data_IF_674743949995
#
_entry.id   IF_674743949995
#
_cell.length_a   1.000
_cell.length_b   1.000
_cell.length_c   1.000
_cell.angle_alpha   90.00
_cell.angle_beta   90.00
_cell.angle_gamma   90.00
#
_symmetry.space_group_name_H-M   'P 1'
#
loop_
_entity.id
_entity.type
_entity.pdbx_description
1 polymer ?
#
# COMPACT_ATOMS: atom_id res chain seq x y z
N UNK A 1 -13.34 -25.16 3.82
CA UNK A 1 -11.90 -24.38 3.68
C UNK A 1 -11.70 -23.37 2.99
N UNK A 2 -13.08 -24.24 1.97
CA UNK A 2 -13.05 -22.97 0.82
C UNK A 2 -13.98 -21.84 1.21
N UNK A 3 -14.76 -21.42 2.09
CA UNK A 3 -15.84 -20.72 2.69
C UNK A 3 -14.51 -20.02 3.78
N UNK A 4 -13.24 -20.10 3.92
CA UNK A 4 -12.49 -19.72 4.46
C UNK A 4 -11.47 -18.80 3.93
N UNK A 5 -11.46 -19.00 2.62
CA UNK A 5 -10.51 -18.25 1.67
C UNK A 5 -11.57 -17.04 0.68
N UNK A 6 -12.42 -17.22 0.82
CA UNK A 6 -13.87 -16.08 0.42
C UNK A 6 -13.68 -14.99 1.83
N UNK A 7 -14.07 -15.18 2.71
CA UNK A 7 -13.92 -14.77 3.99
C UNK A 7 -12.73 -14.28 4.22
N UNK A 8 -11.40 -14.33 3.87
CA UNK A 8 -10.17 -13.91 4.32
C UNK A 8 -10.12 -12.88 3.37
N UNK A 9 -10.45 -12.99 2.02
CA UNK A 9 -10.63 -12.10 0.62
C UNK A 9 -11.84 -11.17 1.20
N UNK A 10 -12.90 -11.01 1.75
CA UNK A 10 -13.87 -10.16 1.92
C UNK A 10 -13.28 -10.02 3.33
N UNK A 11 -12.73 -10.12 4.05
CA UNK A 11 -12.07 -9.35 5.51
C UNK A 11 -11.44 -8.13 4.88
N UNK A 12 -10.18 -8.88 4.57
CA UNK A 12 -9.05 -7.38 3.70
C UNK A 12 -9.70 -6.84 3.19
N UNK A 13 -10.44 -6.98 2.05
CA UNK A 13 -11.14 -5.76 1.76
C UNK A 13 -12.31 -4.92 2.07
N UNK A 14 -12.86 -5.01 3.07
CA UNK A 14 -13.74 -4.56 4.01
C UNK A 14 -13.19 -4.19 5.25
N UNK A 15 -12.31 -5.28 6.46
CA UNK A 15 -11.76 -4.44 7.07
C UNK A 15 -11.10 -3.43 7.17
N UNK A 16 -9.83 -4.36 6.43
CA UNK A 16 -8.37 -3.90 6.43
C UNK A 16 -8.46 -2.72 5.32
N UNK A 17 -8.86 -2.29 5.05
CA UNK A 17 -9.19 -0.97 4.04
C UNK A 17 -10.23 -0.32 4.28
N UNK A 18 -10.68 -0.19 5.63
CA UNK A 18 -11.78 0.74 6.13
C UNK A 18 -12.53 1.11 5.40
N UNK A 19 -12.93 0.26 3.99
CA UNK A 19 -13.43 1.05 3.07
C UNK A 19 -15.42 0.86 2.99
N UNK A 20 -16.28 1.68 3.57
CA UNK A 20 -17.38 0.69 3.64
C UNK A 20 -18.18 0.62 2.81
N UNK A 21 -17.77 0.81 1.38
CA UNK A 21 -18.86 0.51 0.19
C UNK A 21 -19.26 -0.63 0.04
N UNK A 22 -18.15 -1.81 0.60
CA UNK A 22 -18.07 -3.05 0.18
C UNK A 22 -19.46 -3.54 0.68
N UNK A 23 -19.78 -2.90 1.92
CA UNK A 23 -20.48 -3.26 2.98
C UNK A 23 -22.28 -2.90 2.53
N UNK A 24 -22.48 -1.80 1.71
CA UNK A 24 -23.62 -1.35 1.05
C UNK A 24 -24.44 -2.14 0.63
N UNK A 25 -25.19 -3.03 0.95
CA UNK A 25 -26.39 -3.82 0.43
C UNK A 25 -27.57 -3.12 0.43
N UNK A 26 -27.60 -1.65 0.37
CA UNK A 26 -28.90 -0.73 0.25
C UNK A 26 -29.06 -0.69 -1.31
N UNK A 27 -30.22 -0.93 -1.49
CA UNK A 27 -31.37 -0.82 -2.60
C UNK A 27 -32.04 0.58 -2.78
N UNK A 28 -31.90 1.23 -3.91
CA UNK A 28 -32.57 2.66 -3.61
C UNK A 28 -34.43 2.42 -3.26
N UNK A 29 -34.90 3.57 -2.61
CA UNK A 29 -35.90 3.13 -1.91
C UNK A 29 -36.20 2.58 -0.31
N UNK A 30 -35.17 1.72 -0.04
CA UNK A 30 -35.09 0.96 1.58
C UNK A 30 -34.47 2.08 2.16
N UNK A 31 -34.59 2.12 3.35
CA UNK A 31 -34.52 2.85 4.27
C UNK A 31 -33.34 2.18 5.15
N UNK A 32 -32.30 3.25 5.58
CA UNK A 32 -30.94 2.91 6.36
C UNK A 32 -31.43 1.84 7.33
N UNK A 33 -30.44 0.81 8.02
CA UNK A 33 -30.99 0.56 8.79
C UNK A 33 -29.76 0.22 10.15
N UNK A 34 -29.26 0.97 9.97
CA UNK A 34 -27.86 1.28 10.84
C UNK A 34 -27.50 2.75 10.95
N UNK A 35 -27.88 3.70 11.69
CA UNK A 35 -27.25 4.97 12.08
C UNK A 35 -26.80 5.85 11.50
N UNK A 36 -26.98 5.75 10.36
CA UNK A 36 -26.03 6.68 9.62
C UNK A 36 -27.11 7.79 8.71
N UNK A 37 -26.37 8.98 8.80
CA UNK A 37 -26.99 10.32 8.28
C UNK A 37 -27.57 10.29 6.88
N UNK A 38 -27.84 9.18 6.34
CA UNK A 38 -28.76 9.99 4.82
C UNK A 38 -28.39 9.51 3.85
N UNK A 39 -26.51 9.34 3.49
CA UNK A 39 -25.68 9.80 2.11
C UNK A 39 -25.44 8.25 2.03
N UNK A 40 -26.61 7.54 2.18
CA UNK A 40 -26.00 5.89 1.21
C UNK A 40 -26.52 5.67 -0.01
N UNK A 41 -25.63 5.63 -0.40
CA UNK A 41 -25.41 5.52 -1.82
C UNK A 41 -26.17 3.83 -2.34
N UNK A 42 -26.41 3.66 -3.18
CA UNK A 42 -26.99 2.11 -4.04
C UNK A 42 -25.51 1.33 -3.93
N UNK A 43 -25.16 0.05 -3.92
CA UNK A 43 -24.29 -0.93 -3.82
C UNK A 43 -23.51 -0.97 -5.17
N UNK A 44 -24.22 -0.71 -6.40
CA UNK A 44 -23.84 -0.40 -7.47
C UNK A 44 -23.09 0.86 -7.61
N UNK A 45 -23.58 2.07 -6.93
CA UNK A 45 -22.85 3.24 -7.38
C UNK A 45 -21.52 3.40 -6.74
N UNK A 46 -21.83 2.69 -5.37
CA UNK A 46 -20.61 2.52 -4.75
C UNK A 46 -19.50 2.04 -4.87
N UNK A 47 -19.40 0.70 -5.60
CA UNK A 47 -18.50 0.63 -6.76
C UNK A 47 -17.59 1.60 -7.76
N UNK A 48 -18.34 2.96 -7.62
CA UNK A 48 -17.61 3.57 -8.79
C UNK A 48 -16.51 4.72 -7.49
N UNK A 49 -16.92 4.12 -6.47
CA UNK A 49 -16.47 5.36 -5.19
C UNK A 49 -14.56 5.21 -5.39
N UNK A 50 -13.73 6.48 -5.17
CA UNK A 50 -12.48 6.61 -5.62
C UNK A 50 -11.59 5.12 -4.16
N UNK A 51 -12.15 5.24 -3.28
CA UNK A 51 -11.59 4.23 -2.36
C UNK A 51 -11.76 2.76 -2.35
N UNK A 52 -12.82 2.46 -3.26
CA UNK A 52 -12.86 0.93 -4.12
C UNK A 52 -12.02 0.77 -4.92
N UNK A 53 -11.52 1.75 -6.36
CA UNK A 53 -10.70 1.82 -6.97
C UNK A 53 -9.62 1.81 -6.75
N UNK A 54 -9.13 2.60 -5.55
CA UNK A 54 -7.70 2.72 -5.00
C UNK A 54 -7.35 1.28 -3.93
N UNK A 55 -8.24 0.37 -4.11
CA UNK A 55 -7.52 -1.20 -3.82
C UNK A 55 -6.67 -1.63 -4.43
N UNK A 56 -6.73 -1.61 -5.80
CA UNK A 56 -6.21 -2.35 -7.25
C UNK A 56 -4.63 -1.68 -6.66
N UNK A 57 -4.22 -0.57 -6.56
CA UNK A 57 -3.02 -0.17 -6.25
C UNK A 57 -2.29 -0.65 -5.02
N UNK A 58 -2.92 -1.00 -3.83
CA UNK A 58 -2.66 -2.01 -2.85
C UNK A 58 -2.12 -3.37 -3.49
N UNK A 59 -3.55 -4.09 -4.11
CA UNK A 59 -3.09 -4.98 -4.51
C UNK A 59 -2.12 -5.04 -5.54
N UNK A 60 -1.94 -3.99 -6.66
CA UNK A 60 -0.35 -4.17 -7.40
C UNK A 60 1.24 -3.68 -6.23
N UNK A 61 0.99 -3.17 -5.73
CA UNK A 61 2.17 -2.90 -4.17
C UNK A 61 2.14 -4.21 -4.06
N UNK A 62 1.63 -4.92 -3.65
CA UNK A 62 1.38 -6.68 -2.70
C UNK A 62 1.99 -7.62 -4.02
N UNK A 63 1.40 -7.33 -5.07
CA UNK A 63 2.00 -8.79 -6.39
C UNK A 63 3.36 -7.93 -6.98
N UNK A 64 3.76 -6.70 -6.84
CA UNK A 64 5.08 -6.54 -7.23
C UNK A 64 6.40 -7.18 -7.18
N UNK A 65 6.26 -7.54 -6.09
CA UNK A 65 7.44 -8.68 -4.67
C UNK A 65 6.76 -9.72 -4.55
N UNK A 66 8.09 -10.04 -4.56
CA UNK A 66 7.91 -11.92 -3.57
C UNK A 66 7.15 -11.88 -2.46
N UNK A 67 6.06 -11.97 -2.25
CA UNK A 67 5.11 -12.19 -1.62
C UNK A 67 5.18 -13.00 -0.21
N UNK A 68 5.95 -14.55 -0.64
CA UNK A 68 6.04 -15.26 0.80
C UNK A 68 7.29 -14.66 1.47
N UNK A 69 8.15 -14.30 0.25
CA UNK A 69 9.88 -14.24 0.94
C UNK A 69 9.57 -12.63 2.53
N UNK A 70 8.23 -11.85 2.16
CA UNK A 70 7.76 -10.99 2.85
C UNK A 70 8.00 -11.41 4.37
N UNK A 71 8.61 -10.80 5.16
CA UNK A 71 8.46 -10.84 6.70
C UNK A 71 8.45 -9.36 7.33
N UNK A 72 7.38 -9.23 8.27
CA UNK A 72 7.52 -7.89 9.18
C UNK A 72 8.69 -7.36 9.78
N UNK A 73 9.28 -6.45 9.58
CA UNK A 73 10.94 -6.34 9.93
C UNK A 73 10.73 -4.86 10.32
N UNK A 74 10.56 -4.54 11.84
CA UNK A 74 10.61 -2.96 12.22
C UNK A 74 12.36 -2.51 12.53
N UNK A 75 13.09 -3.42 12.46
CA UNK A 75 14.65 -3.08 12.73
C UNK A 75 15.08 -2.99 11.51
N UNK A 76 14.40 -2.17 10.21
CA UNK A 76 14.81 -1.66 9.29
C UNK A 76 14.54 0.04 10.06
N UNK A 77 14.08 0.20 10.55
CA UNK A 77 14.07 1.48 10.65
C UNK A 77 15.04 1.80 12.20
N UNK A 78 15.60 2.74 11.96
CA UNK A 78 16.96 3.12 12.48
C UNK A 78 16.48 4.12 13.51
N UNK A 79 16.89 3.96 14.82
CA UNK A 79 16.55 5.12 15.67
C UNK A 79 14.80 5.29 16.57
N UNK A 80 14.55 5.89 17.00
CA UNK A 80 13.12 5.70 17.23
C UNK A 80 11.87 6.20 16.38
N UNK A 81 11.26 4.50 16.35
CA UNK A 81 10.16 5.12 15.49
C UNK A 81 8.91 5.38 16.64
N UNK A 82 8.17 6.19 15.95
CA UNK A 82 7.20 7.36 16.12
C UNK A 82 6.44 5.99 17.00
N UNK A 83 4.99 6.95 17.43
CA UNK A 83 3.62 6.13 18.22
C UNK A 83 2.72 5.97 17.42
N UNK A 84 1.53 5.30 17.62
CA UNK A 84 0.26 5.34 17.06
C UNK A 84 0.36 6.09 15.33
N UNK A 85 -0.45 7.26 15.37
CA UNK A 85 -0.07 7.43 13.93
C UNK A 85 1.28 8.28 13.30
N UNK A 86 2.05 8.06 14.25
CA UNK A 86 3.59 8.97 13.91
C UNK A 86 4.50 7.47 13.44
N UNK A 87 4.00 6.30 13.60
CA UNK A 87 4.81 5.20 13.79
C UNK A 87 4.75 4.41 12.01
N UNK A 88 5.80 4.68 12.04
CA UNK A 88 6.20 3.92 10.20
C UNK A 88 6.20 2.13 10.67
N UNK A 89 5.35 1.61 9.29
CA UNK A 89 5.43 0.13 9.81
C UNK A 89 6.30 -0.16 8.42
N UNK A 90 6.89 -1.80 8.92
CA UNK A 90 8.26 -1.55 7.96
C UNK A 90 8.19 -3.02 7.57
N UNK A 91 8.38 -3.17 6.23
CA UNK A 91 8.07 -5.16 5.82
C UNK A 91 9.52 -5.42 4.66
N UNK A 92 10.11 -6.34 4.73
CA UNK A 92 11.17 -6.66 3.84
C UNK A 92 11.40 -8.35 3.05
N UNK A 93 11.60 -8.14 2.20
CA UNK A 93 12.22 -9.74 1.64
C UNK A 93 13.41 -9.56 1.93
N UNK A 94 14.79 -10.38 0.80
CA UNK A 94 15.67 -10.36 0.87
C UNK A 94 16.52 -9.64 0.25
N UNK A 95 15.89 -8.98 -0.92
CA UNK A 95 16.35 -7.71 -2.02
C UNK A 95 15.58 -6.20 -1.97
N UNK A 96 14.78 -6.62 -1.24
CA UNK A 96 13.66 -5.26 -0.94
C UNK A 96 13.17 -5.18 0.29
N UNK A 97 12.66 -3.91 0.52
CA UNK A 97 11.53 -3.44 1.60
C UNK A 97 11.00 -2.21 1.02
N UNK A 98 9.68 -2.94 2.37
CA UNK A 98 8.66 -1.27 1.85
C UNK A 98 8.51 -0.77 3.76
N UNK A 99 8.28 0.50 3.57
CA UNK A 99 7.87 1.42 4.60
C UNK A 99 7.22 2.26 4.44
N UNK A 100 5.64 1.53 5.28
CA UNK A 100 4.72 2.47 5.16
C UNK A 100 4.62 3.97 6.03
N UNK A 101 4.42 4.65 5.92
CA UNK A 101 4.57 5.84 6.34
C UNK A 101 3.01 7.24 6.12
N UNK A 102 2.38 6.81 7.57
CA UNK A 102 0.99 7.75 7.46
C UNK A 102 1.26 9.63 7.07
N UNK A 103 2.43 9.73 8.23
CA UNK A 103 2.18 10.86 8.93
C UNK A 103 3.55 11.99 8.08
N UNK A 104 4.16 11.18 7.30
CA UNK A 104 5.07 12.39 6.26
C UNK A 104 6.23 12.35 6.96
N UNK A 105 6.52 12.38 8.18
CA UNK A 105 8.03 12.48 9.05
C UNK A 105 8.81 12.13 8.34
N UNK A 106 10.09 12.29 8.91
CA UNK A 106 11.30 12.06 8.69
C UNK A 106 11.70 10.51 8.94
N UNK A 107 12.02 9.59 8.49
CA UNK A 107 12.49 8.28 8.75
C UNK A 107 13.62 7.94 8.13
N UNK A 108 14.37 7.09 9.66
CA UNK A 108 16.13 6.72 9.29
C UNK A 108 15.78 5.24 8.64
N UNK A 109 16.05 5.05 7.86
CA UNK A 109 15.96 3.37 6.93
C UNK A 109 17.36 2.69 7.03
N UNK A 110 17.74 1.84 7.52
CA UNK A 110 18.72 0.82 7.58
C UNK A 110 18.31 0.08 6.06
N UNK A 111 19.28 0.54 5.18
CA UNK A 111 19.40 -0.15 4.15
C UNK A 111 20.41 -1.45 3.95
N UNK A 112 20.96 -1.31 5.05
CA UNK A 112 21.98 -2.95 5.28
C UNK A 112 21.69 -4.43 5.41
N UNK A 113 19.68 -4.12 5.47
CA UNK A 113 18.62 -5.14 5.73
C UNK A 113 18.24 -5.53 4.26
N UNK A 114 18.61 -5.39 3.54
CA UNK A 114 18.45 -6.12 2.22
C UNK A 114 19.74 -6.36 1.43
N UNK A 115 19.52 -6.80 0.48
CA UNK A 115 20.93 -7.19 -0.36
C UNK A 115 21.63 -6.18 -1.30
N UNK A 116 22.26 -6.23 -1.86
CA UNK A 116 23.32 -5.20 -3.03
C UNK A 116 23.95 -4.49 -2.10
N UNK A 117 25.60 -3.80 -2.66
CA UNK A 117 25.76 -2.63 -2.76
C UNK A 117 25.09 -1.41 -2.91
N UNK A 118 24.31 -1.11 -3.83
CA UNK A 118 23.65 0.22 -4.31
C UNK A 118 21.71 -0.72 -4.15
N UNK A 119 21.42 0.53 -3.62
CA UNK A 119 19.60 0.34 -3.70
C UNK A 119 19.21 1.73 -4.48
N UNK A 120 17.90 1.23 -4.88
CA UNK A 120 16.90 1.85 -5.55
C UNK A 120 15.96 2.38 -4.99
N UNK A 121 15.70 4.09 -4.73
CA UNK A 121 14.46 3.55 -3.98
C UNK A 121 13.50 4.68 -4.85
N UNK A 122 12.21 4.87 -4.39
CA UNK A 122 10.81 5.32 -4.52
C UNK A 122 9.90 5.61 -3.84
N UNK A 123 8.93 6.59 -3.98
CA UNK A 123 7.76 6.84 -3.01
C UNK A 123 6.63 6.39 -3.95
N UNK A 124 6.05 5.84 -3.74
CA UNK A 124 4.87 5.23 -3.58
C UNK A 124 3.27 5.37 -3.17
N UNK A 125 2.73 6.32 -3.89
CA UNK A 125 1.72 7.12 -3.43
C UNK A 125 0.28 6.25 -3.59
N UNK A 126 -0.22 6.06 -2.09
CA UNK A 126 -1.59 5.13 -2.07
C UNK A 126 -2.79 5.54 -2.49
N UNK A 127 -2.94 6.52 -2.97
CA UNK A 127 -3.83 7.46 -3.46
C UNK A 127 -4.24 7.27 -4.69
N UNK A 128 -2.66 7.19 -5.66
CA UNK A 128 -3.23 7.54 -7.35
C UNK A 128 -2.11 6.37 -7.84
N UNK A 129 -1.10 5.57 -6.98
CA UNK A 129 -0.60 4.32 -7.23
C UNK A 129 0.59 5.36 -7.99
N UNK A 130 0.75 6.41 -7.92
CA UNK A 130 2.25 6.83 -8.89
C UNK A 130 3.29 6.47 -8.01
N UNK A 131 4.53 5.87 -8.60
CA UNK A 131 5.75 5.75 -8.31
C UNK A 131 6.55 7.29 -8.38
N UNK A 132 7.51 7.83 -7.63
CA UNK A 132 8.57 8.94 -7.95
C UNK A 132 9.41 8.31 -7.36
N UNK A 133 10.63 8.08 -8.41
CA UNK A 133 11.80 8.01 -8.15
C UNK A 133 12.58 8.93 -7.32
N UNK A 134 13.39 8.55 -6.05
CA UNK A 134 14.17 9.24 -5.27
C UNK A 134 15.61 8.89 -5.70
N UNK A 135 16.34 8.43 -6.09
CA UNK A 135 17.99 7.65 -6.29
C UNK A 135 17.91 6.76 -5.70
N UNK A 136 19.54 6.91 -5.93
CA UNK A 136 20.40 5.26 -5.99
C UNK A 136 20.69 5.68 -4.82
N UNK A 137 20.91 4.43 -3.42
CA UNK A 137 21.79 5.14 -2.09
C UNK A 137 22.56 3.71 -2.10
N UNK A 138 23.76 4.08 -1.22
CA UNK A 138 24.47 3.06 -0.95
C UNK A 138 23.51 2.10 0.54
N UNK A 139 24.48 0.79 0.84
CA UNK A 139 23.96 0.56 1.83
C UNK A 139 23.95 0.81 3.00
N UNK A 140 23.45 1.44 3.78
CA UNK A 140 23.96 2.32 4.70
C UNK A 140 22.75 2.83 5.33
N UNK A 141 22.58 3.33 6.42
CA UNK A 141 21.43 4.30 7.00
C UNK A 141 20.91 5.84 6.08
N UNK A 142 20.05 5.91 5.98
CA UNK A 142 19.53 6.85 5.02
C UNK A 142 18.52 7.57 5.65
N UNK A 143 18.15 9.15 6.03
CA UNK A 143 17.24 9.46 5.92
C UNK A 143 16.51 9.90 4.99
N UNK A 144 14.97 9.33 4.90
CA UNK A 144 14.15 9.72 4.12
C UNK A 144 12.77 10.50 4.82
N UNK A 145 12.33 11.20 3.50
CA UNK A 145 11.28 11.91 4.00
C UNK A 145 10.35 12.58 2.95
N UNK A 146 9.11 12.41 2.84
CA UNK A 146 8.03 13.12 1.76
C UNK A 146 7.37 14.33 2.46
N UNK A 147 7.05 15.02 1.24
CA UNK A 147 6.60 16.47 1.39
C UNK A 147 5.04 16.35 1.82
N UNK A 148 4.60 14.70 1.90
CA UNK A 148 2.84 15.08 2.13
C UNK A 148 2.79 15.47 3.43
N UNK A 149 2.44 16.54 3.35
CA UNK A 149 1.70 17.42 4.78
C UNK A 149 1.03 16.42 6.07
N UNK A 150 1.08 16.59 6.72
CA UNK A 150 0.77 15.92 8.24
C UNK A 150 -0.61 15.70 8.43
N UNK A 151 -0.86 14.26 8.30
CA UNK A 151 -2.37 14.43 8.21
C UNK A 151 -3.13 14.61 7.02
N UNK A 152 -2.75 14.67 6.03
CA UNK A 152 -3.22 15.01 4.43
C UNK A 152 -3.95 14.34 3.56
N UNK A 153 -4.04 13.03 4.59
CA UNK A 153 -4.36 11.69 3.94
C UNK A 153 -3.81 11.65 2.47
N UNK A 154 -2.09 12.07 2.04
CA UNK A 154 -1.30 11.36 1.75
C UNK A 154 -0.14 10.71 1.83
N UNK A 155 -0.77 9.59 2.62
CA UNK A 155 0.30 8.44 3.22
C UNK A 155 0.80 7.90 1.64
N UNK A 156 2.47 7.36 1.92
CA UNK A 156 2.88 7.27 1.28
C UNK A 156 3.79 6.15 1.82
N UNK A 157 4.23 4.92 0.56
CA UNK A 157 5.25 3.55 0.98
C UNK A 157 6.46 4.26 0.68
N UNK A 158 7.42 4.16 1.01
CA UNK A 158 8.82 3.59 0.81
C UNK A 158 9.08 2.45 0.30
N UNK A 159 9.67 2.14 -1.08
CA UNK A 159 9.64 1.07 -1.59
C UNK A 159 11.35 1.46 -1.94
N UNK A 160 12.53 0.39 -1.58
CA UNK A 160 13.52 0.55 -1.48
C UNK A 160 13.92 -1.41 -2.26
N UNK A 161 15.00 -1.37 -3.13
CA UNK A 161 15.50 -2.40 -4.31
C UNK A 161 16.65 -2.54 -4.19
N UNK A 162 17.30 -3.84 -4.19
CA UNK A 162 18.71 -3.83 -4.65
C UNK A 162 18.68 -3.62 -5.98
N UNK A 163 19.26 -2.51 -6.58
CA UNK A 163 19.34 -2.02 -7.51
C UNK A 163 20.14 -3.05 -8.90
N UNK A 164 20.34 -4.21 -8.41
CA UNK A 164 20.20 -5.15 -9.50
C UNK A 164 19.42 -6.03 -9.79
N UNK A 165 18.11 -5.25 -9.05
CA UNK A 165 16.63 -6.37 -9.28
C UNK A 165 15.89 -5.19 -9.95
N UNK A 166 15.15 -5.83 -10.66
CA UNK A 166 14.27 -5.49 -11.90
C UNK A 166 12.67 -5.44 -11.45
N UNK A 167 12.44 -5.05 -10.43
CA UNK A 167 10.86 -5.48 -9.72
C UNK A 167 9.89 -4.08 -10.12
N UNK A 168 9.93 -3.57 -10.02
CA UNK A 168 9.17 -2.06 -10.00
C UNK A 168 9.14 -1.74 -11.90
N UNK A 169 10.15 -1.75 -12.30
CA UNK A 169 9.76 -1.75 -14.05
C UNK A 169 9.05 -2.92 -14.47
N UNK A 170 9.35 -4.10 -14.34
CA UNK A 170 8.33 -5.30 -15.05
C UNK A 170 6.78 -5.47 -14.03
N UNK A 171 6.51 -4.75 -12.77
CA UNK A 171 5.13 -4.97 -12.78
C UNK A 171 4.14 -3.96 -12.80
N UNK A 172 5.16 -2.53 -13.43
CA UNK A 172 4.37 -1.26 -13.56
C UNK A 172 4.57 -1.06 -15.61
N UNK A 173 5.20 -2.23 -16.37
CA UNK A 173 4.49 -1.73 -17.65
C UNK A 173 3.95 -3.16 -17.89
N UNK A 174 3.74 -4.43 -17.17
CA UNK A 174 2.59 -5.38 -17.34
C UNK A 174 1.57 -4.91 -16.79
N UNK A 175 0.88 -4.18 -15.59
CA UNK A 175 -0.05 -4.34 -15.50
C UNK A 175 -1.26 -3.87 -15.98
N UNK A 176 -1.20 -3.02 -17.18
CA UNK A 176 -1.99 -2.07 -18.21
C UNK A 176 -2.72 -3.74 -18.67
N UNK A 177 -1.82 -4.29 -19.41
CA UNK A 177 -2.18 -5.35 -20.10
C UNK A 177 -3.17 -6.61 -18.97
N UNK A 178 -2.77 -7.06 -18.18
CA UNK A 178 -3.13 -7.93 -17.16
C UNK A 178 -4.93 -7.32 -16.26
N UNK A 179 -4.67 -6.32 -16.54
CA UNK A 179 -6.19 -5.81 -16.26
C UNK A 179 -7.45 -5.74 -17.12
N UNK A 180 -6.71 -5.44 -18.59
CA UNK A 180 -7.72 -5.87 -19.82
C UNK A 180 -7.87 -7.00 -19.77
N UNK A 181 -7.50 -7.97 -19.78
CA UNK A 181 -7.96 -9.59 -19.46
C UNK A 181 -9.11 -9.97 -18.43
N UNK A 182 -9.44 -9.29 -17.14
CA UNK A 182 -10.58 -9.22 -16.66
C UNK A 182 -11.20 -8.72 -17.17
N UNK A 183 -11.79 -7.47 -18.33
CA UNK A 183 -12.75 -7.30 -18.25
C UNK A 183 -13.31 -7.42 -19.78
N UNK A 184 -13.34 -8.78 -20.07
CA UNK A 184 -13.51 -9.60 -20.96
C UNK A 184 -14.15 -11.03 -20.39
#
# INVERSE_FOLDING_TARGET
>A
YEISACLVGSEMCIRDSGHNDIMQFIRPGYGASFGADGRKKAWWDALEDPGFNQMKYLKNLMLTFPFFERVPDQSVIAGTNGERYDRAIATRGNDYLLVYNYSGRPMQIDLSKISGAKKNAWWYSAKDGKLEYIGEFDSKVTSFQHDSGYLSGNDQVLIVVDSAKDYVQKAWTALPDAIQKWNK
#
